data_IF_228012130121
#
_entry.id   IF_228012130121
#
_cell.length_a   1.000
_cell.length_b   1.000
_cell.length_c   1.000
_cell.angle_alpha   90.00
_cell.angle_beta   90.00
_cell.angle_gamma   90.00
#
_symmetry.space_group_name_H-M   'P 1'
#
loop_
_entity.id
_entity.type
_entity.pdbx_description
1 polymer ?
#
# COMPACT_ATOMS: atom_id res chain seq x y z
N UNK A 1 2.99 -23.44 8.47
CA UNK A 1 2.09 -23.12 8.11
C UNK A 1 2.40 -22.24 7.03
N UNK A 2 2.10 -22.43 5.79
CA UNK A 2 2.60 -21.74 4.92
C UNK A 2 2.38 -20.14 4.89
N UNK A 3 3.41 -19.23 5.22
CA UNK A 3 2.81 -17.66 4.99
C UNK A 3 2.40 -18.08 3.34
N UNK A 4 1.22 -17.40 2.42
CA UNK A 4 1.55 -17.22 1.09
C UNK A 4 1.84 -16.36 1.04
N UNK A 5 2.94 -16.39 0.10
CA UNK A 5 3.93 -15.11 -0.20
C UNK A 5 3.02 -14.10 -0.65
N UNK A 6 2.97 -13.25 0.51
CA UNK A 6 2.23 -11.83 0.08
C UNK A 6 3.18 -10.75 -0.63
N UNK A 7 2.94 -10.42 -2.10
CA UNK A 7 3.32 -9.88 -3.17
C UNK A 7 2.76 -8.29 -2.62
N UNK A 8 3.86 -7.39 -2.34
CA UNK A 8 3.90 -5.97 -2.12
C UNK A 8 4.23 -4.85 -3.17
N UNK A 9 3.25 -4.42 -3.13
CA UNK A 9 3.81 -3.35 -4.86
C UNK A 9 3.50 -2.27 -4.19
N UNK A 10 4.43 -0.92 -4.03
CA UNK A 10 4.41 0.46 -4.29
C UNK A 10 3.88 1.10 -5.31
N UNK A 11 2.49 1.41 -4.55
CA UNK A 11 1.49 2.63 -5.60
C UNK A 11 2.46 3.72 -5.92
N UNK A 12 3.25 3.99 -6.90
CA UNK A 12 4.10 4.66 -7.26
C UNK A 12 3.15 5.98 -7.71
N UNK A 13 1.72 6.40 -8.00
CA UNK A 13 0.67 7.12 -8.42
C UNK A 13 0.31 7.75 -7.05
N UNK A 14 0.11 7.19 -5.71
CA UNK A 14 -0.35 8.14 -4.99
C UNK A 14 0.60 7.57 -3.88
N UNK A 15 1.33 8.86 -3.95
CA UNK A 15 2.44 9.11 -2.40
C UNK A 15 1.62 10.93 -1.71
N UNK A 16 0.33 10.74 -0.91
CA UNK A 16 0.23 11.72 -0.50
C UNK A 16 1.23 12.15 1.01
N UNK A 17 1.25 13.37 1.64
CA UNK A 17 1.94 13.57 2.91
C UNK A 17 1.29 12.46 3.91
N UNK A 18 -0.30 12.30 3.80
CA UNK A 18 -1.31 11.40 4.62
C UNK A 18 -1.70 10.28 3.91
N UNK A 19 -1.52 9.17 4.20
CA UNK A 19 -1.63 7.87 3.21
C UNK A 19 -2.88 7.62 4.04
N UNK A 20 -4.12 8.13 3.29
CA UNK A 20 -5.08 7.35 3.37
C UNK A 20 -5.45 5.84 3.41
N UNK A 21 -6.01 5.18 4.01
CA UNK A 21 -6.13 3.85 4.32
C UNK A 21 -6.74 3.74 3.25
N UNK A 22 -8.36 4.19 2.97
CA UNK A 22 -9.73 4.25 2.26
C UNK A 22 -8.80 4.11 0.84
N UNK A 23 -8.07 5.33 0.64
CA UNK A 23 -7.84 5.90 -0.99
C UNK A 23 -6.90 4.72 -1.08
N UNK A 24 -6.11 4.37 -0.85
CA UNK A 24 -5.14 3.42 -1.25
C UNK A 24 -6.02 1.78 -1.50
N UNK A 25 -6.40 1.48 -0.22
CA UNK A 25 -7.36 0.61 -0.43
C UNK A 25 -8.03 0.45 -1.89
N UNK A 26 -8.49 1.49 -2.11
CA UNK A 26 -9.39 1.57 -3.32
C UNK A 26 -8.36 1.59 -4.29
N UNK A 27 -7.64 2.27 -4.60
CA UNK A 27 -6.93 2.02 -5.35
C UNK A 27 -5.93 0.48 -5.81
N UNK A 28 -5.44 0.06 -4.52
CA UNK A 28 -4.67 -1.17 -4.89
C UNK A 28 -5.94 -1.91 -5.56
N UNK A 29 -7.43 -1.98 -4.62
CA UNK A 29 -8.13 -2.63 -5.38
C UNK A 29 -8.66 -3.01 -7.14
N UNK A 30 -9.17 -1.52 -7.78
CA UNK A 30 -8.84 -1.35 -8.96
C UNK A 30 -7.83 -1.98 -9.87
N UNK A 31 -6.69 -2.18 -9.03
CA UNK A 31 -5.52 -2.97 -9.96
C UNK A 31 -5.23 -4.44 -9.47
N UNK A 32 -6.50 -5.04 -8.83
CA UNK A 32 -6.51 -6.18 -8.41
C UNK A 32 -6.06 -6.97 -7.20
N UNK A 33 -5.06 -5.81 -6.62
CA UNK A 33 -4.85 -6.29 -5.29
C UNK A 33 -6.07 -6.11 -3.86
N UNK A 34 -6.14 -7.21 -3.75
CA UNK A 34 -7.30 -7.33 -2.31
C UNK A 34 -6.97 -6.77 -1.16
N UNK A 35 -5.56 -6.75 -0.98
CA UNK A 35 -5.45 -5.60 0.14
C UNK A 35 -4.28 -4.40 -0.10
N UNK A 36 -4.06 -3.69 0.78
CA UNK A 36 -3.41 -2.31 1.25
C UNK A 36 -2.79 -2.12 2.08
N UNK A 37 -1.33 -1.43 2.41
CA UNK A 37 -1.29 -0.78 3.01
C UNK A 37 -0.45 0.63 3.47
N UNK A 38 -0.37 1.17 4.27
CA UNK A 38 0.08 2.61 4.12
C UNK A 38 0.86 2.34 5.20
N UNK A 39 2.30 2.49 4.67
CA UNK A 39 3.54 2.82 5.04
C UNK A 39 4.51 3.82 5.19
N UNK A 40 4.92 4.19 6.69
CA UNK A 40 5.16 5.76 6.78
C UNK A 40 6.97 5.12 6.72
N UNK A 41 7.45 5.87 5.61
CA UNK A 41 8.82 5.20 5.10
C UNK A 41 10.11 6.38 5.78
N UNK A 42 9.10 8.10 6.13
CA UNK A 42 10.20 9.10 6.51
C UNK A 42 9.10 9.54 7.85
N UNK A 43 9.91 10.45 8.93
CA UNK A 43 9.30 11.08 9.43
C UNK A 43 9.72 12.02 9.31
N UNK A 44 10.74 13.11 9.14
CA UNK A 44 10.87 14.35 8.65
C UNK A 44 11.23 14.80 7.39
N UNK A 45 10.66 15.27 6.21
CA UNK A 45 9.23 15.31 6.05
C UNK A 45 8.48 13.85 6.38
N UNK A 46 7.10 14.14 7.18
CA UNK A 46 6.06 12.45 6.97
C UNK A 46 5.89 12.18 5.83
N UNK A 47 6.59 11.03 5.47
CA UNK A 47 6.31 10.22 4.12
C UNK A 47 5.55 9.38 4.19
N UNK A 48 4.35 9.03 3.75
CA UNK A 48 3.51 7.39 3.87
C UNK A 48 3.59 7.31 2.26
N UNK A 49 3.82 6.08 2.17
CA UNK A 49 3.80 5.37 0.77
C UNK A 49 2.30 4.61 1.19
N UNK A 50 1.46 4.40 0.01
CA UNK A 50 0.69 3.18 -0.21
C UNK A 50 1.33 1.77 -1.19
N UNK A 51 1.13 0.47 -0.29
CA UNK A 51 1.60 -0.88 -0.26
C UNK A 51 0.31 -1.50 -0.71
N UNK A 52 0.69 -1.85 -1.94
CA UNK A 52 -0.73 -2.99 -2.36
C UNK A 52 -0.54 -4.00 -2.24
N UNK A 53 -1.29 -5.19 -1.55
CA UNK A 53 -0.40 -6.47 -1.31
C UNK A 53 -1.41 -7.26 -2.42
N UNK A 54 -0.60 -8.11 -2.45
CA UNK A 54 -1.74 -9.62 -3.31
C UNK A 54 -1.36 -10.59 -2.86
N UNK A 55 -1.94 -11.75 -2.85
CA UNK A 55 -1.28 -13.27 -2.59
C UNK A 55 -0.93 -13.72 -3.90
N UNK A 56 0.32 -14.22 -3.35
CA UNK A 56 1.41 -14.77 -4.76
C UNK A 56 1.98 -16.28 -4.12
#
# INVERSE_FOLDING_TARGET
GSEGKTCSEVSRTYTPLLCGDDTCATHCHKEGFPGSKCVITSFDPPFSICLCKKPC
#
